data_IF_841667202287
#
_entry.id   IF_841667202287
#
_cell.length_a   1.000
_cell.length_b   1.000
_cell.length_c   1.000
_cell.angle_alpha   90.00
_cell.angle_beta   90.00
_cell.angle_gamma   90.00
#
_symmetry.space_group_name_H-M   'P 1'
#
loop_
_entity.id
_entity.type
_entity.pdbx_description
1 polymer ?
#
# COMPACT_ATOMS: atom_id res chain seq x y z
N UNK A 1 17.24 -13.15 -30.23
CA UNK A 1 16.61 -14.29 -29.93
C UNK A 1 16.50 -14.25 -28.41
N UNK A 2 15.44 -13.83 -27.43
CA UNK A 2 14.89 -13.60 -26.29
C UNK A 2 15.11 -14.92 -25.31
N UNK A 3 15.13 -15.06 -24.03
CA UNK A 3 15.24 -15.59 -23.28
C UNK A 3 14.44 -16.20 -23.00
N UNK A 4 13.61 -17.60 -22.44
CA UNK A 4 12.52 -18.02 -21.70
C UNK A 4 11.79 -17.59 -20.70
N UNK A 5 12.58 -17.14 -19.60
CA UNK A 5 12.37 -16.52 -18.46
C UNK A 5 11.25 -15.91 -17.85
N UNK A 6 10.40 -16.48 -17.25
CA UNK A 6 9.45 -15.32 -16.93
C UNK A 6 9.28 -14.09 -16.81
N UNK A 7 8.39 -13.43 -17.28
CA UNK A 7 8.59 -12.02 -17.54
C UNK A 7 7.22 -11.08 -16.98
N UNK A 8 8.40 -10.88 -15.15
CA UNK A 8 7.22 -10.21 -14.61
C UNK A 8 7.96 -8.69 -14.19
N UNK A 9 6.80 -7.31 -14.25
CA UNK A 9 7.55 -5.81 -14.01
C UNK A 9 7.56 -6.15 -12.52
N UNK A 10 8.41 -5.50 -11.99
CA UNK A 10 9.07 -4.83 -10.96
C UNK A 10 7.82 -4.05 -10.10
N UNK A 11 7.09 -4.69 -9.68
CA UNK A 11 6.30 -3.49 -8.72
C UNK A 11 5.94 -3.41 -7.74
N UNK A 12 5.31 -1.86 -7.00
CA UNK A 12 5.43 -2.17 -5.43
C UNK A 12 4.29 -2.17 -5.25
N UNK A 13 3.08 -2.61 -6.14
CA UNK A 13 1.67 -3.16 -5.51
C UNK A 13 1.94 -3.97 -5.15
N UNK A 14 3.25 -5.60 -6.11
CA UNK A 14 3.82 -6.65 -5.69
C UNK A 14 4.13 -6.95 -4.53
N UNK A 15 5.18 -6.27 -3.75
CA UNK A 15 5.03 -6.11 -2.76
C UNK A 15 4.20 -6.33 -1.52
N UNK A 16 3.32 -5.58 -1.35
CA UNK A 16 1.95 -5.27 -0.98
C UNK A 16 1.14 -6.99 -0.69
N UNK A 17 1.30 -7.10 -2.19
CA UNK A 17 0.95 -8.58 -2.82
C UNK A 17 1.47 -9.86 -2.11
N UNK A 18 2.50 -9.26 -2.37
CA UNK A 18 3.43 -10.68 -1.83
C UNK A 18 2.99 -10.88 0.10
N UNK A 19 3.29 -9.86 0.71
CA UNK A 19 3.52 -9.75 2.13
C UNK A 19 1.54 -10.13 2.57
N UNK A 20 0.62 -9.47 1.99
CA UNK A 20 -0.63 -10.31 2.51
C UNK A 20 -0.59 -11.59 2.18
N UNK A 21 -0.43 -12.11 0.97
CA UNK A 21 -0.72 -13.39 0.83
C UNK A 21 0.40 -14.23 1.59
N UNK A 22 1.78 -13.95 2.22
CA UNK A 22 2.49 -14.59 2.95
C UNK A 22 2.72 -14.36 4.51
N UNK A 23 1.89 -13.00 4.71
CA UNK A 23 2.39 -12.50 6.00
C UNK A 23 0.82 -11.51 6.65
N UNK A 24 -0.32 -12.24 5.85
CA UNK A 24 -1.53 -11.37 5.65
C UNK A 24 -1.41 -11.16 7.41
N UNK A 25 -1.60 -12.00 8.44
CA UNK A 25 -1.97 -11.77 9.75
C UNK A 25 -0.88 -10.78 11.14
N UNK A 26 0.50 -10.68 10.22
CA UNK A 26 1.33 -10.12 11.27
C UNK A 26 0.81 -8.74 11.42
N UNK A 27 0.41 -7.98 12.43
CA UNK A 27 0.53 -7.07 13.01
C UNK A 27 0.97 -5.88 12.43
N UNK A 28 0.66 -4.45 12.33
CA UNK A 28 1.26 -3.28 11.81
C UNK A 28 0.97 -2.63 13.17
N UNK A 29 1.64 -1.59 13.89
CA UNK A 29 1.42 -1.60 15.43
C UNK A 29 1.74 -0.02 14.49
N UNK A 30 1.04 1.20 15.18
CA UNK A 30 1.35 2.72 15.23
C UNK A 30 0.80 3.26 16.18
N UNK A 31 1.87 3.91 16.65
CA UNK A 31 1.28 5.22 17.52
C UNK A 31 0.93 6.43 17.30
N UNK A 32 -0.40 6.81 17.66
CA UNK A 32 -1.24 8.08 16.95
C UNK A 32 -1.33 9.40 17.44
N UNK A 33 -1.60 10.15 16.94
CA UNK A 33 -1.03 11.66 17.53
C UNK A 33 -1.71 11.99 18.84
N UNK A 34 -2.69 11.05 19.27
CA UNK A 34 -3.24 11.50 20.51
C UNK A 34 -2.57 10.21 21.31
N UNK A 35 -2.12 10.18 21.14
CA UNK A 35 -0.99 8.55 21.67
C UNK A 35 -1.25 7.57 22.07
N UNK A 36 -2.54 6.87 21.48
CA UNK A 36 -3.16 5.94 21.25
C UNK A 36 -2.46 4.73 20.28
N UNK A 37 -2.80 4.00 21.02
CA UNK A 37 -1.54 2.54 20.14
C UNK A 37 -3.16 1.88 19.35
N UNK A 38 -2.74 2.31 17.49
CA UNK A 38 -3.70 1.47 16.52
C UNK A 38 -2.97 0.20 15.99
N UNK A 39 -3.82 -1.03 16.37
CA UNK A 39 -3.32 -2.44 16.00
C UNK A 39 -3.97 -2.39 14.54
N UNK A 40 -2.92 -3.52 13.41
CA UNK A 40 -4.22 -4.29 12.59
C UNK A 40 -3.35 -5.24 11.62
N UNK A 41 -3.67 -5.62 10.98
CA UNK A 41 -2.89 -6.63 9.91
C UNK A 41 -2.24 -5.85 8.72
N UNK A 42 -1.45 -6.80 7.56
CA UNK A 42 -1.19 -6.22 6.20
C UNK A 42 -2.13 -6.97 5.97
N UNK A 43 -2.94 -7.89 6.36
CA UNK A 43 -4.47 -8.37 5.25
C UNK A 43 -4.94 -6.80 5.12
N UNK A 44 -5.39 -6.82 6.54
CA UNK A 44 -6.40 -4.95 6.79
C UNK A 44 -5.90 -3.61 5.67
N UNK A 45 -4.42 -4.06 5.63
CA UNK A 45 -3.20 -2.63 4.99
C UNK A 45 -3.69 -2.77 3.32
N UNK A 46 -3.56 -4.21 3.14
CA UNK A 46 -3.21 -4.51 1.42
C UNK A 46 -4.77 -3.97 1.06
N UNK A 47 -6.15 -4.74 1.85
CA UNK A 47 -7.63 -3.96 1.82
C UNK A 47 -7.71 -2.32 1.70
N UNK A 48 -7.28 -1.82 2.67
CA UNK A 48 -7.68 -0.38 2.61
C UNK A 48 -6.87 0.49 1.43
N UNK A 49 -5.47 0.01 1.14
CA UNK A 49 -4.67 0.56 0.24
C UNK A 49 -5.49 0.35 -1.38
N UNK A 50 -6.30 -0.88 -1.21
CA UNK A 50 -6.78 -1.16 -2.77
C UNK A 50 -8.33 -0.41 -2.73
N UNK A 51 -8.35 -0.38 -2.09
CA UNK A 51 -10.19 0.64 -1.63
C UNK A 51 -9.51 1.97 -1.87
N UNK A 52 -8.11 2.97 -1.62
CA UNK A 52 -8.01 3.93 -1.59
C UNK A 52 -7.74 4.39 -3.18
N UNK A 53 -6.96 3.58 -3.63
CA UNK A 53 -6.34 3.39 -5.37
C UNK A 53 -7.58 3.36 -5.98
N UNK A 54 -8.72 2.61 -5.11
CA UNK A 54 -9.83 3.11 -7.08
C UNK A 54 -10.64 4.44 -6.25
N UNK A 55 -10.63 4.79 -5.31
CA UNK A 55 -11.24 6.19 -5.09
C UNK A 55 -10.55 7.30 -5.62
N UNK A 56 -9.08 7.21 -5.56
CA UNK A 56 -8.29 8.45 -5.96
C UNK A 56 -8.34 8.02 -7.13
N UNK A 57 -8.64 6.70 -8.07
CA UNK A 57 -8.78 6.80 -9.74
C UNK A 57 -10.19 7.41 -10.10
N UNK A 58 -11.19 6.63 -8.98
CA UNK A 58 -12.59 7.50 -9.38
C UNK A 58 -12.75 9.15 -8.89
N UNK A 59 -11.59 9.87 -8.66
CA UNK A 59 -11.71 11.14 -7.49
C UNK A 59 -10.68 12.21 -9.71
N UNK A 60 -10.39 10.94 -10.59
CA UNK A 60 -10.01 11.55 -11.64
C UNK A 60 -8.85 11.43 -11.75
N UNK A 61 -7.49 11.25 -10.95
CA UNK A 61 -6.03 10.77 -10.75
C UNK A 61 -6.11 9.93 -12.49
N UNK A 62 -5.16 10.00 -12.72
CA UNK A 62 -4.45 9.74 -14.02
C UNK A 62 -2.67 8.95 -13.66
N UNK A 63 -2.12 8.08 -14.44
CA UNK A 63 -0.90 7.65 -14.71
C UNK A 63 0.17 9.06 -14.45
N UNK A 64 1.18 9.32 -13.70
CA UNK A 64 2.20 10.09 -13.70
C UNK A 64 1.76 11.54 -12.37
N UNK A 65 0.21 11.04 -12.45
CA UNK A 65 -0.78 12.31 -11.50
C UNK A 65 0.40 12.47 -10.02
N UNK A 66 0.97 13.25 -9.53
CA UNK A 66 1.22 13.85 -8.07
C UNK A 66 0.34 13.45 -7.01
N UNK A 67 0.72 12.41 -6.02
CA UNK A 67 -0.59 12.68 -5.11
C UNK A 67 0.61 12.61 -3.53
N UNK A 68 0.47 14.04 -3.10
CA UNK A 68 1.01 14.73 -1.66
C UNK A 68 0.35 13.93 -0.41
N UNK A 69 1.28 13.79 0.87
CA UNK A 69 0.93 13.54 2.00
C UNK A 69 1.84 14.32 2.56
N UNK A 70 1.14 15.16 3.65
CA UNK A 70 1.93 15.45 4.83
C UNK A 70 1.46 15.05 5.83
N UNK A 71 2.03 14.18 6.57
CA UNK A 71 1.85 12.78 7.45
C UNK A 71 2.77 12.55 8.17
N UNK A 72 2.57 11.96 9.65
CA UNK A 72 3.54 11.01 10.71
C UNK A 72 3.30 9.89 10.21
N UNK A 73 4.60 9.14 10.29
CA UNK A 73 5.12 7.63 10.27
C UNK A 73 3.67 7.25 11.25
N UNK A 74 2.65 6.25 10.59
CA UNK A 74 1.67 6.01 11.19
C UNK A 74 0.88 5.12 10.53
N UNK A 75 0.08 4.42 10.52
CA UNK A 75 -0.67 3.29 9.59
C UNK A 75 -1.65 3.65 8.62
N UNK A 76 -1.76 5.56 8.66
CA UNK A 76 -1.94 6.06 7.57
C UNK A 76 -1.34 6.25 6.29
N UNK A 77 0.24 5.97 6.79
CA UNK A 77 1.16 6.88 5.39
C UNK A 77 1.78 5.64 5.36
N UNK A 78 2.04 4.79 6.21
CA UNK A 78 2.25 3.40 6.10
C UNK A 78 2.55 3.07 4.37
N UNK A 79 1.29 2.89 3.77
CA UNK A 79 0.79 1.89 3.07
C UNK A 79 0.38 2.93 1.60
N UNK A 80 0.32 4.26 2.22
CA UNK A 80 -0.11 5.36 1.16
C UNK A 80 -0.01 6.14 0.18
N UNK A 81 1.67 5.88 -0.52
CA UNK A 81 2.56 6.15 -1.47
C UNK A 81 2.73 5.47 -2.58
N UNK A 82 1.96 4.23 -2.85
CA UNK A 82 2.10 3.31 -3.98
C UNK A 82 1.32 3.58 -4.85
N UNK A 83 0.85 4.12 -5.82
CA UNK A 83 -0.01 3.92 -6.99
C UNK A 83 1.08 5.17 -8.20
N UNK A 84 1.79 4.01 -8.86
CA UNK A 84 2.33 3.73 -10.16
C UNK A 84 2.17 2.83 -10.58
#
# INVERSE_FOLDING_TARGET
MLGLMMNQPLLISGLLQHVDENHGDAEIVSRLTDGSIHRYTYHAAHRRTRRLARALHHLGTHEGDRIGTLAWNGHRQAFQTDFA
#
